data_IF_972185468995
#
_entry.id   IF_972185468995
#
_cell.length_a   1.000
_cell.length_b   1.000
_cell.length_c   1.000
_cell.angle_alpha   90.00
_cell.angle_beta   90.00
_cell.angle_gamma   90.00
#
_symmetry.space_group_name_H-M   'P 1'
#
loop_
_entity.id
_entity.type
_entity.pdbx_description
1 polymer ?
#
# COMPACT_ATOMS: atom_id res chain seq x y z
N UNK A 1 -3.09 18.29 -12.93
CA UNK A 1 -2.23 18.00 -12.08
C UNK A 1 -3.25 17.18 -11.15
N UNK A 2 -3.42 15.78 -10.96
CA UNK A 2 -4.28 14.72 -10.57
C UNK A 2 -3.76 14.21 -9.36
N UNK A 3 -4.78 14.87 -7.97
CA UNK A 3 -3.91 14.18 -6.88
C UNK A 3 -4.84 12.93 -6.97
N UNK A 4 -4.42 11.88 -6.19
CA UNK A 4 -4.87 10.44 -6.00
C UNK A 4 -5.08 10.61 -4.69
N UNK A 5 -6.29 11.02 -3.98
CA UNK A 5 -6.83 11.16 -2.85
C UNK A 5 -7.15 9.82 -2.65
N UNK A 6 -6.03 8.98 -1.78
CA UNK A 6 -5.72 7.56 -1.66
C UNK A 6 -6.68 8.05 0.03
N UNK A 7 -7.96 7.52 0.57
CA UNK A 7 -8.92 7.60 1.54
C UNK A 7 -7.98 7.76 2.96
N UNK A 8 -7.77 8.42 3.37
CA UNK A 8 -6.73 8.93 4.77
C UNK A 8 -5.79 7.35 4.97
N UNK A 9 -4.93 7.31 4.16
CA UNK A 9 -3.63 6.77 4.30
C UNK A 9 -3.62 6.50 5.61
N UNK A 10 -3.52 5.37 6.68
CA UNK A 10 -2.79 5.40 7.74
C UNK A 10 -1.72 5.46 7.86
N UNK A 11 -1.09 6.18 9.30
CA UNK A 11 0.52 5.81 9.31
C UNK A 11 0.72 4.84 9.73
N UNK A 12 0.28 3.93 9.67
CA UNK A 12 0.71 2.30 9.61
C UNK A 12 0.84 2.25 8.08
N UNK A 13 0.02 1.86 7.35
CA UNK A 13 0.07 1.63 5.70
C UNK A 13 0.79 2.81 4.88
N UNK A 14 1.40 4.35 5.06
CA UNK A 14 2.07 5.15 4.85
C UNK A 14 3.60 4.24 5.28
N UNK A 15 4.10 3.75 6.67
CA UNK A 15 4.99 3.33 6.51
C UNK A 15 5.91 2.07 5.81
N UNK A 16 4.63 0.99 6.04
CA UNK A 16 4.56 -0.18 5.11
C UNK A 16 5.31 0.07 3.65
N UNK A 17 3.89 0.99 3.28
CA UNK A 17 4.04 1.66 1.37
C UNK A 17 5.96 1.75 1.00
N UNK A 18 5.93 3.11 2.30
CA UNK A 18 7.27 3.71 2.06
C UNK A 18 8.47 2.89 1.92
N UNK A 19 8.33 1.55 2.75
CA UNK A 19 9.34 0.63 2.95
C UNK A 19 9.54 -0.40 1.71
N UNK A 20 8.22 -0.98 1.23
CA UNK A 20 8.14 -1.56 -0.02
C UNK A 20 8.40 -1.22 -0.86
N UNK A 21 8.21 -0.02 -1.08
CA UNK A 21 8.39 1.34 -2.73
C UNK A 21 9.70 0.83 -2.22
N UNK A 22 10.51 1.47 -1.45
CA UNK A 22 12.03 1.51 -1.39
C UNK A 22 12.33 0.25 -1.55
N UNK A 23 12.45 -0.89 -1.64
CA UNK A 23 12.97 -2.41 -1.93
C UNK A 23 12.35 -3.12 -3.32
N UNK A 24 11.40 -1.88 -3.95
CA UNK A 24 11.01 -2.62 -4.97
C UNK A 24 9.95 -4.21 -4.84
N UNK A 25 9.10 -4.28 -3.83
CA UNK A 25 8.08 -5.47 -3.07
C UNK A 25 6.58 -4.74 -3.37
N UNK A 26 6.01 -5.79 -4.02
CA UNK A 26 4.91 -5.13 -4.57
C UNK A 26 3.87 -6.12 -4.37
N UNK A 27 4.51 -7.34 -3.30
CA UNK A 27 3.67 -7.92 -2.67
C UNK A 27 3.61 -8.24 -1.22
N UNK A 28 2.81 -8.26 -0.55
CA UNK A 28 2.55 -8.95 0.66
C UNK A 28 1.53 -9.35 1.36
N UNK A 29 1.74 -10.83 2.20
CA UNK A 29 0.71 -11.15 2.96
C UNK A 29 0.46 -10.46 3.91
N UNK A 30 -1.06 -10.08 4.19
CA UNK A 30 -2.07 -9.85 5.31
C UNK A 30 -2.97 -9.72 5.41
N UNK A 31 -3.67 -9.79 6.48
CA UNK A 31 -5.00 -9.75 6.63
C UNK A 31 -5.75 -8.25 6.29
N UNK A 32 -4.88 -7.44 6.19
CA UNK A 32 -5.34 -5.64 6.60
C UNK A 32 -5.72 -5.74 4.76
N UNK A 33 -7.15 -5.88 4.16
CA UNK A 33 -7.69 -5.49 3.13
C UNK A 33 -7.83 -4.34 2.68
N UNK A 34 -6.73 -3.26 3.60
CA UNK A 34 -6.57 -1.76 3.33
C UNK A 34 -5.47 -1.87 2.48
N UNK A 35 -4.77 -2.81 1.80
CA UNK A 35 -3.67 -2.65 0.89
C UNK A 35 -4.18 -2.91 -0.55
N UNK A 36 -5.67 -3.48 -0.34
CA UNK A 36 -6.02 -3.50 -1.92
C UNK A 36 -6.26 -1.73 -2.15
N UNK A 37 -6.23 -1.12 -1.63
CA UNK A 37 -6.67 -0.03 -2.44
C UNK A 37 -5.47 0.82 -2.99
N UNK A 38 -4.47 0.40 -2.72
CA UNK A 38 -2.91 0.73 -3.48
C UNK A 38 -2.44 -0.14 -4.90
N UNK A 39 -2.37 0.75 -5.91
CA UNK A 39 -2.33 0.51 -7.44
C UNK A 39 -0.70 0.47 -7.03
N UNK A 40 0.13 -0.87 -7.73
CA UNK A 40 1.17 -1.68 -7.34
C UNK A 40 1.10 -2.51 -6.70
N UNK A 41 0.40 -2.65 -5.49
CA UNK A 41 0.26 -3.40 -4.35
C UNK A 41 -0.78 -4.63 -4.61
N UNK A 42 0.25 -5.90 -4.25
CA UNK A 42 -0.75 -7.32 -4.39
C UNK A 42 -0.59 -7.91 -3.19
N UNK A 43 -2.03 -7.64 -2.24
CA UNK A 43 -1.81 -8.78 -1.16
C UNK A 43 -2.38 -10.00 -1.66
N UNK A 44 -1.46 -10.77 -1.02
CA UNK A 44 -1.78 -12.16 -1.27
C UNK A 44 -2.52 -13.14 -0.09
N UNK A 45 -3.74 -13.60 -0.32
CA UNK A 45 -4.77 -14.47 0.49
C UNK A 45 -4.51 -16.06 0.41
#
# INVERSE_FOLDING_TARGET
>A
QIVLGYRQLSARDAVHLAVMQHHGVEQIMTFDSGFDAFPGIRRLS
#
